data_IF_780482879314
#
_entry.id   IF_780482879314
#
_cell.length_a   1.000
_cell.length_b   1.000
_cell.length_c   1.000
_cell.angle_alpha   90.00
_cell.angle_beta   90.00
_cell.angle_gamma   90.00
#
_symmetry.space_group_name_H-M   'P 1'
#
loop_
_entity.id
_entity.type
_entity.pdbx_description
1 polymer ?
#
# COMPACT_ATOMS: atom_id res chain seq x y z
N UNK A 1 6.25 -15.74 -6.72
CA UNK A 1 7.72 -15.61 -6.45
C UNK A 1 7.62 -14.18 -7.59
N UNK A 2 8.00 -13.18 -6.68
CA UNK A 2 8.70 -11.51 -7.39
C UNK A 2 9.64 -11.37 -8.20
N UNK A 3 9.64 -10.83 -9.03
CA UNK A 3 10.61 -10.36 -10.28
C UNK A 3 11.35 -8.86 -9.69
N UNK A 4 12.50 -9.16 -9.14
CA UNK A 4 13.46 -8.09 -8.62
C UNK A 4 13.13 -6.86 -9.23
N UNK A 5 13.44 -6.76 -10.64
CA UNK A 5 13.46 -5.75 -11.32
C UNK A 5 11.88 -5.30 -11.67
N UNK A 6 11.09 -5.90 -11.75
CA UNK A 6 9.57 -5.69 -12.38
C UNK A 6 9.31 -4.85 -10.64
N UNK A 7 9.44 -5.08 -9.22
CA UNK A 7 9.88 -4.50 -8.03
C UNK A 7 10.38 -3.42 -7.53
N UNK A 8 11.32 -3.02 -8.19
CA UNK A 8 12.49 -2.01 -8.71
C UNK A 8 11.73 -1.09 -9.01
N UNK A 9 11.19 -1.19 -10.13
CA UNK A 9 10.52 -0.53 -11.42
C UNK A 9 9.40 -0.01 -10.63
N UNK A 10 8.26 -0.90 -9.76
CA UNK A 10 7.14 -0.53 -8.95
C UNK A 10 7.30 0.10 -7.74
N UNK A 11 8.48 -0.03 -7.32
CA UNK A 11 8.69 0.69 -6.16
C UNK A 11 9.12 2.57 -6.34
N UNK A 12 9.50 2.59 -7.25
CA UNK A 12 9.97 4.06 -7.59
C UNK A 12 8.62 4.66 -8.65
N UNK A 13 8.04 4.09 -9.40
CA UNK A 13 6.56 4.22 -9.16
C UNK A 13 5.96 5.17 -8.65
N UNK A 14 5.87 4.05 -7.29
CA UNK A 14 5.18 4.37 -5.93
C UNK A 14 5.71 5.24 -5.31
N UNK A 15 7.01 5.76 -5.44
CA UNK A 15 7.76 6.24 -4.78
C UNK A 15 7.36 8.04 -5.54
N UNK A 16 7.46 8.05 -6.71
CA UNK A 16 7.00 8.88 -7.68
C UNK A 16 5.44 9.90 -7.39
N UNK A 17 4.65 8.39 -7.40
CA UNK A 17 3.14 8.78 -7.14
C UNK A 17 3.12 9.49 -6.22
N UNK A 18 3.87 8.88 -4.78
CA UNK A 18 3.42 9.52 -3.19
C UNK A 18 4.03 10.63 -3.16
N UNK A 19 4.56 11.13 -3.68
CA UNK A 19 5.42 12.34 -3.69
C UNK A 19 4.61 13.21 -4.45
N UNK A 20 4.43 12.47 -5.27
CA UNK A 20 3.08 13.42 -6.07
C UNK A 20 1.97 13.97 -5.38
N UNK A 21 1.21 13.26 -4.89
CA UNK A 21 0.30 13.51 -3.57
C UNK A 21 0.37 13.97 -3.06
N UNK A 22 1.87 14.29 -2.22
CA UNK A 22 2.40 15.34 -1.02
C UNK A 22 2.65 16.64 -1.65
N UNK A 23 2.89 16.83 -2.71
CA UNK A 23 3.13 17.79 -3.53
C UNK A 23 1.85 18.53 -3.95
N UNK A 24 1.16 18.31 -4.13
CA UNK A 24 -0.29 18.15 -4.52
C UNK A 24 -1.06 18.56 -3.20
N UNK A 25 -1.06 18.33 -2.49
CA UNK A 25 -1.93 18.37 -1.19
C UNK A 25 -0.92 20.04 -0.37
N UNK A 26 0.16 19.77 -0.57
CA UNK A 26 0.83 20.78 -0.18
C UNK A 26 0.31 22.63 -0.86
N UNK A 27 0.41 22.37 -2.76
CA UNK A 27 -0.11 23.32 -3.41
C UNK A 27 -1.60 23.84 -2.82
N UNK A 28 -2.17 22.90 -2.64
CA UNK A 28 -3.57 23.08 -1.94
C UNK A 28 -3.47 24.05 -0.81
N UNK A 29 -2.91 23.44 -0.23
CA UNK A 29 -2.68 24.39 1.41
C UNK A 29 -2.19 25.31 1.16
N UNK A 30 -0.58 25.69 0.48
CA UNK A 30 -0.08 27.48 -0.22
C UNK A 30 -1.65 27.86 -1.04
N UNK A 31 -2.51 27.43 -1.60
CA UNK A 31 -3.53 28.64 -1.87
C UNK A 31 -4.42 29.06 -1.72
N UNK A 32 -4.31 27.58 -0.45
CA UNK A 32 -6.31 28.79 0.39
C UNK A 32 -7.34 28.40 0.12
N UNK A 33 -7.44 27.86 -1.39
CA UNK A 33 -8.99 27.53 -2.11
C UNK A 33 -9.50 26.54 -1.82
N UNK A 34 -10.75 26.49 -1.89
CA UNK A 34 -11.53 25.15 -1.57
C UNK A 34 -11.81 25.00 -3.46
N UNK A 35 -12.07 25.90 -3.93
CA UNK A 35 -12.35 25.55 -5.79
C UNK A 35 -11.41 24.43 -6.22
N UNK A 36 -9.76 24.95 -5.59
CA UNK A 36 -8.82 24.08 -6.20
C UNK A 36 -8.88 22.45 -5.40
N UNK A 37 -9.36 22.72 -4.25
CA UNK A 37 -9.69 21.48 -3.81
C UNK A 37 -10.81 20.15 -4.23
N UNK A 38 -12.03 21.16 -4.84
CA UNK A 38 -13.14 20.21 -5.60
C UNK A 38 -12.38 19.91 -6.50
N UNK A 39 -11.39 20.52 -7.57
CA UNK A 39 -11.13 20.74 -8.74
C UNK A 39 -10.01 19.11 -8.67
N UNK A 40 -9.52 19.01 -7.08
CA UNK A 40 -8.57 17.74 -7.14
C UNK A 40 -9.36 16.61 -6.51
N UNK A 41 -10.72 16.45 -5.83
CA UNK A 41 -11.63 15.43 -5.91
C UNK A 41 -12.07 15.48 -7.03
N UNK A 42 -12.48 15.77 -8.18
CA UNK A 42 -12.94 15.99 -9.44
C UNK A 42 -11.47 15.06 -10.64
N UNK A 43 -10.20 15.46 -9.95
CA UNK A 43 -8.93 14.78 -10.62
C UNK A 43 -9.30 12.80 -10.39
N UNK A 44 -9.76 12.72 -9.08
CA UNK A 44 -9.75 11.37 -8.89
C UNK A 44 -10.60 10.64 -9.78
N UNK A 45 -11.62 10.87 -10.65
CA UNK A 45 -12.05 10.43 -12.00
C UNK A 45 -11.61 9.97 -12.97
N UNK A 46 -10.36 10.83 -13.46
CA UNK A 46 -10.02 10.46 -14.52
C UNK A 46 -7.93 10.90 -14.29
N UNK A 47 -7.34 9.93 -13.56
CA UNK A 47 -6.01 10.68 -12.92
C UNK A 47 -5.02 10.94 -13.74
N UNK A 48 -5.19 9.53 -14.97
CA UNK A 48 -4.80 9.89 -16.73
C UNK A 48 -4.41 10.73 -17.07
N UNK A 49 -5.72 10.81 -17.42
CA UNK A 49 -5.86 12.57 -17.93
C UNK A 49 -5.30 13.64 -17.52
N UNK A 50 -5.90 14.12 -16.28
CA UNK A 50 -5.53 15.33 -15.35
C UNK A 50 -3.24 14.91 -15.07
N UNK A 51 -2.85 14.01 -15.15
CA UNK A 51 -1.43 13.62 -15.03
C UNK A 51 -0.86 14.21 -16.56
N UNK A 52 -1.47 13.86 -17.36
CA UNK A 52 -1.05 14.56 -18.97
C UNK A 52 -1.43 15.80 -19.08
N UNK A 53 -2.32 16.55 -18.69
CA UNK A 53 -2.50 17.91 -18.75
C UNK A 53 -1.70 18.62 -17.61
N UNK A 54 -1.60 18.55 -16.61
CA UNK A 54 -0.79 18.90 -16.06
C UNK A 54 0.76 18.43 -16.13
N UNK A 55 1.10 17.26 -16.73
CA UNK A 55 2.99 17.09 -16.57
C UNK A 55 4.08 18.19 -16.51
N UNK A 56 3.82 19.03 -17.09
CA UNK A 56 4.72 20.15 -16.50
C UNK A 56 5.09 20.92 -15.82
N UNK A 57 3.54 20.60 -14.82
CA UNK A 57 3.93 21.26 -13.73
C UNK A 57 4.12 20.49 -12.81
N UNK A 58 4.48 18.92 -12.93
CA UNK A 58 4.45 17.99 -11.74
C UNK A 58 6.48 18.55 -11.44
N UNK A 59 7.00 18.08 -10.35
CA UNK A 59 8.27 18.27 -9.75
C UNK A 59 9.29 17.41 -10.46
N UNK A 60 9.79 17.86 -10.89
CA UNK A 60 10.95 16.60 -11.79
C UNK A 60 11.35 15.56 -11.00
N UNK A 61 11.34 15.28 -9.96
CA UNK A 61 11.66 14.13 -9.05
C UNK A 61 10.67 13.58 -8.57
N UNK A 62 9.08 13.92 -8.81
CA UNK A 62 7.89 13.46 -9.16
C UNK A 62 7.70 13.02 -10.33
N UNK A 63 8.20 13.18 -11.52
CA UNK A 63 7.96 13.29 -12.62
C UNK A 63 7.96 11.49 -13.17
N UNK A 64 6.93 11.27 -13.67
CA UNK A 64 7.13 9.35 -14.54
C UNK A 64 7.61 9.61 -15.44
N UNK A 65 8.23 9.01 -16.15
CA UNK A 65 8.38 8.79 -17.64
C UNK A 65 7.30 8.14 -18.34
N UNK A 66 7.17 8.98 -20.01
CA UNK A 66 6.04 8.93 -20.23
C UNK A 66 5.42 7.15 -20.79
N UNK A 67 6.05 6.27 -20.21
CA UNK A 67 6.04 5.03 -20.83
C UNK A 67 4.91 4.75 -19.10
N UNK A 68 5.66 5.08 -17.86
CA UNK A 68 4.79 5.10 -16.90
C UNK A 68 3.88 5.38 -16.48
N UNK A 69 2.87 6.65 -17.40
CA UNK A 69 1.81 7.36 -16.79
C UNK A 69 0.88 6.61 -16.18
N UNK A 70 0.37 5.64 -17.17
CA UNK A 70 -0.69 5.00 -16.62
C UNK A 70 -0.34 3.91 -14.90
N UNK A 71 0.24 3.22 -14.79
CA UNK A 71 0.90 2.45 -13.92
C UNK A 71 1.15 4.06 -12.83
N UNK A 72 1.57 5.05 -13.04
CA UNK A 72 1.99 5.95 -11.82
C UNK A 72 0.49 6.79 -11.68
N UNK A 73 -0.54 6.91 -12.67
CA UNK A 73 -1.99 7.43 -12.08
C UNK A 73 -2.71 6.44 -11.62
N UNK A 74 -2.81 4.82 -11.84
CA UNK A 74 -3.49 3.82 -11.14
C UNK A 74 -3.24 3.73 -9.98
N UNK A 75 -1.78 3.85 -9.41
CA UNK A 75 -1.09 4.17 -8.07
C UNK A 75 -1.39 5.59 -7.42
N UNK A 76 -1.39 6.87 -7.68
CA UNK A 76 -1.87 7.56 -6.98
C UNK A 76 -3.33 8.16 -7.34
N UNK A 77 -4.14 7.61 -8.32
CA UNK A 77 -5.25 7.24 -7.78
C UNK A 77 -6.10 6.15 -6.62
N UNK A 78 -5.17 5.13 -6.52
CA UNK A 78 -5.38 4.43 -5.15
C UNK A 78 -4.85 4.99 -4.01
N UNK A 79 -4.40 6.08 -3.94
CA UNK A 79 -4.42 6.69 -2.52
C UNK A 79 -5.58 6.96 -2.02
N UNK A 80 -6.64 7.57 -2.82
CA UNK A 80 -7.59 8.28 -2.50
C UNK A 80 -8.92 7.23 -2.14
N UNK A 81 -8.34 5.69 -2.76
CA UNK A 81 -9.26 4.71 -2.06
C UNK A 81 -8.71 4.15 -1.15
N UNK A 82 -7.43 3.97 -0.55
CA UNK A 82 -6.71 3.08 0.29
C UNK A 82 -6.55 4.21 1.56
N UNK A 83 -6.16 5.14 1.44
CA UNK A 83 -4.61 5.70 2.49
C UNK A 83 -5.80 7.25 2.73
N UNK A 84 -6.53 7.94 2.13
CA UNK A 84 -6.60 9.00 2.28
C UNK A 84 -8.33 9.52 2.17
N UNK A 85 -8.46 10.67 2.74
CA UNK A 85 -9.88 11.04 2.79
C UNK A 85 -9.38 12.55 2.11
N UNK A 86 -10.45 13.44 1.04
CA UNK A 86 -10.78 14.65 1.51
C UNK A 86 -11.16 15.46 2.25
N UNK A 87 -10.42 16.00 3.07
CA UNK A 87 -11.31 16.71 4.36
C UNK A 87 -11.03 18.20 3.72
N UNK A 88 -12.73 18.63 3.53
CA UNK A 88 -12.72 19.76 3.17
C UNK A 88 -12.71 20.70 4.54
N UNK A 89 -12.89 20.12 6.20
CA UNK A 89 -12.62 21.43 7.08
C UNK A 89 -10.96 21.77 7.42
N UNK A 90 -10.95 23.05 7.19
CA UNK A 90 -9.26 23.11 8.05
C UNK A 90 -9.72 23.01 9.88
N UNK A 91 -9.40 21.93 10.27
CA UNK A 91 -9.07 21.68 11.87
C UNK A 91 -8.14 22.78 11.91
N UNK A 92 -8.11 23.69 12.85
CA UNK A 92 -7.52 24.69 13.17
C UNK A 92 -6.88 23.65 14.24
N UNK A 93 -4.83 24.09 14.54
CA UNK A 93 -4.90 23.27 15.60
C UNK A 93 -4.99 23.02 16.83
N UNK A 94 -6.05 24.33 17.53
CA UNK A 94 -6.31 24.44 18.63
C UNK A 94 -7.73 23.78 19.17
N UNK A 95 -8.36 23.21 18.78
CA UNK A 95 -9.64 22.97 19.25
C UNK A 95 -9.29 20.60 20.12
N UNK A 96 -9.12 20.76 21.36
CA UNK A 96 -8.65 18.91 22.13
C UNK A 96 -7.49 18.86 21.97
N UNK A 97 -6.99 18.93 23.05
CA UNK A 97 -6.06 17.95 23.58
C UNK A 97 -5.14 16.71 23.56
N UNK A 98 -6.45 16.00 23.17
CA UNK A 98 -5.85 14.25 22.85
C UNK A 98 -6.39 13.93 21.28
N UNK A 99 -5.91 15.18 20.52
CA UNK A 99 -5.20 14.91 19.01
C UNK A 99 -3.73 15.10 18.93
N UNK A 100 -3.21 16.16 19.94
CA UNK A 100 -1.76 15.97 19.54
C UNK A 100 -0.32 15.57 19.70
N UNK A 101 -0.65 14.00 19.75
CA UNK A 101 -0.03 12.92 19.43
C UNK A 101 -0.16 12.63 17.86
N UNK A 102 -1.19 12.45 17.09
CA UNK A 102 -1.38 12.68 15.86
C UNK A 102 -0.61 13.43 15.35
N UNK A 103 -0.61 14.71 15.48
CA UNK A 103 0.05 16.04 15.10
C UNK A 103 1.92 15.39 14.92
N UNK A 104 2.35 14.42 14.91
CA UNK A 104 3.74 14.25 14.30
C UNK A 104 3.77 13.85 12.50
N UNK A 105 2.40 14.41 11.86
CA UNK A 105 1.89 14.56 10.52
C UNK A 105 1.85 15.88 10.51
N UNK A 106 3.40 16.94 10.39
CA UNK A 106 2.84 18.26 10.30
C UNK A 106 2.55 18.83 8.90
N UNK A 107 1.83 17.64 7.97
CA UNK A 107 1.94 18.00 6.43
C UNK A 107 0.39 18.49 6.16
N UNK A 108 -0.59 17.24 6.28
CA UNK A 108 -1.85 17.29 5.59
C UNK A 108 -2.95 17.97 6.50
N UNK A 109 -2.79 19.21 5.34
CA UNK A 109 -4.28 19.94 5.54
C UNK A 109 -5.20 19.71 5.34
N UNK A 110 -5.42 18.67 4.02
CA UNK A 110 -6.55 18.28 3.42
C UNK A 110 -6.48 17.10 3.07
N UNK A 111 -6.12 16.33 3.15
CA UNK A 111 -5.86 14.74 3.30
C UNK A 111 -5.96 14.13 5.09
N UNK A 112 -6.53 13.89 5.29
CA UNK A 112 -6.41 12.72 6.24
C UNK A 112 -6.40 10.91 6.19
N UNK A 113 -5.64 10.38 7.42
CA UNK A 113 -5.70 9.33 6.94
C UNK A 113 -6.79 8.12 7.20
N UNK A 114 -7.31 7.62 6.23
CA UNK A 114 -8.28 6.50 6.40
C UNK A 114 -8.35 5.91 7.70
N UNK A 115 -9.56 5.70 8.23
CA UNK A 115 -9.20 4.61 9.88
C UNK A 115 -9.77 3.69 8.96
N UNK A 116 -8.49 2.43 9.80
CA UNK A 116 -8.77 1.01 9.45
C UNK A 116 -9.19 0.51 10.27
N UNK A 117 -10.55 -0.44 9.94
CA UNK A 117 -11.77 -1.07 10.97
C UNK A 117 -11.63 -2.12 11.13
N UNK A 118 -11.93 -3.01 12.19
CA UNK A 118 -12.10 -4.38 12.52
C UNK A 118 -12.21 -5.53 11.10
N UNK A 119 -12.87 -5.07 10.72
CA UNK A 119 -13.95 -5.58 9.24
C UNK A 119 -12.27 -5.24 8.27
N UNK A 120 -12.04 -4.24 7.86
CA UNK A 120 -10.30 -3.92 7.31
C UNK A 120 -9.29 -4.86 7.63
N UNK A 121 -9.19 -5.51 8.90
CA UNK A 121 -8.01 -6.19 9.33
C UNK A 121 -8.21 -7.93 9.18
N UNK A 122 -9.42 -8.27 9.60
CA UNK A 122 -10.12 -9.52 8.72
C UNK A 122 -9.74 -9.78 7.72
N UNK A 123 -10.23 -8.61 6.68
CA UNK A 123 -10.22 -8.84 5.41
C UNK A 123 -8.64 -8.70 4.99
N UNK A 124 -7.35 -8.11 5.34
CA UNK A 124 -5.94 -8.07 5.56
C UNK A 124 -5.87 -9.20 5.61
N UNK A 125 -5.98 -10.01 7.28
CA UNK A 125 -5.78 -11.31 6.77
C UNK A 125 -5.91 -12.57 6.24
N UNK A 126 -7.37 -12.28 5.49
CA UNK A 126 -7.71 -13.39 3.86
C UNK A 126 -6.56 -13.07 3.50
N UNK A 127 -6.44 -11.58 2.71
CA UNK A 127 -5.36 -11.66 1.83
C UNK A 127 -3.94 -12.23 2.52
N UNK A 128 -3.60 -12.02 3.67
CA UNK A 128 -2.20 -12.46 3.82
C UNK A 128 -2.34 -14.56 3.81
N UNK A 129 -3.55 -14.95 4.28
CA UNK A 129 -3.79 -16.63 3.76
C UNK A 129 -4.04 -16.71 2.66
N UNK A 130 -4.58 -15.97 1.57
CA UNK A 130 -4.63 -15.78 -0.02
C UNK A 130 -3.18 -16.03 -0.38
N UNK A 131 -2.00 -15.40 -0.08
CA UNK A 131 -0.82 -15.18 -0.07
C UNK A 131 0.17 -16.26 -0.14
N UNK A 132 -0.20 -16.47 1.11
CA UNK A 132 0.39 -18.33 1.64
C UNK A 132 0.00 -19.25 0.62
N UNK A 133 -1.71 -19.14 0.32
CA UNK A 133 -2.25 -20.59 -0.27
C UNK A 133 -1.51 -20.04 -1.71
N UNK A 134 -0.79 -19.14 -2.48
CA UNK A 134 -0.61 -18.70 -3.82
C UNK A 134 1.05 -19.16 -3.76
N UNK A 135 1.34 -18.80 -2.69
CA UNK A 135 2.80 -18.99 -2.49
C UNK A 135 3.28 -20.89 -2.39
N UNK A 136 2.21 -21.43 -1.69
CA UNK A 136 2.60 -23.08 -1.53
C UNK A 136 1.88 -23.71 -3.20
N UNK A 137 1.05 -23.10 -3.73
CA UNK A 137 0.59 -23.37 -5.14
C UNK A 137 1.82 -23.44 -5.83
N UNK A 138 2.89 -22.62 -5.87
CA UNK A 138 3.56 -22.43 -6.78
C UNK A 138 4.84 -23.04 -6.18
N UNK A 139 4.91 -23.80 -5.36
CA UNK A 139 6.05 -24.23 -4.63
C UNK A 139 5.63 -26.30 -4.78
N UNK A 140 4.35 -26.11 -5.70
CA UNK A 140 3.43 -27.92 -5.41
C UNK A 140 3.41 -28.21 -3.88
N UNK A 141 3.12 -27.38 -3.32
CA UNK A 141 2.67 -28.09 -1.98
C UNK A 141 1.64 -28.26 -1.91
N UNK A 142 0.86 -29.23 -1.04
CA UNK A 142 -0.42 -29.55 -0.84
C UNK A 142 -0.92 -28.35 0.23
N UNK A 143 -2.25 -27.86 0.21
CA UNK A 143 -2.68 -26.84 1.45
C UNK A 143 -4.06 -26.91 1.41
N UNK A 144 -3.71 -26.61 3.11
CA UNK A 144 -5.10 -27.01 3.64
C UNK A 144 -5.52 -25.54 4.53
N UNK A 145 -7.00 -24.91 4.12
CA UNK A 145 -6.68 -23.57 4.41
C UNK A 145 -7.09 -23.36 6.33
N UNK A 146 -7.30 -24.08 6.91
CA UNK A 146 -7.01 -24.60 8.19
C UNK A 146 -5.72 -24.13 8.92
N UNK A 147 -4.80 -25.03 8.04
CA UNK A 147 -3.10 -25.42 8.25
C UNK A 147 -2.81 -23.81 7.85
N UNK A 148 -3.11 -23.45 6.69
CA UNK A 148 -2.96 -21.78 6.79
C UNK A 148 -2.93 -20.31 7.61
N UNK A 149 -4.54 -20.47 8.52
CA UNK A 149 -4.72 -19.86 9.55
C UNK A 149 -4.11 -20.43 10.73
N UNK A 150 -3.52 -21.40 10.69
CA UNK A 150 -3.12 -22.03 11.88
C UNK A 150 -1.54 -21.71 12.19
N UNK A 151 -0.97 -21.27 10.41
CA UNK A 151 0.76 -20.82 10.14
C UNK A 151 0.68 -19.11 10.54
N UNK A 152 -0.84 -18.63 10.40
CA UNK A 152 -1.21 -17.43 10.89
C UNK A 152 -0.87 -17.13 11.84
N UNK A 153 -1.33 -17.84 12.95
CA UNK A 153 -1.22 -17.45 14.43
C UNK A 153 0.03 -17.26 15.02
N UNK A 154 1.23 -17.86 14.19
CA UNK A 154 2.78 -17.75 14.49
C UNK A 154 2.53 -15.91 14.63
N UNK A 155 3.49 -15.37 15.05
CA UNK A 155 3.48 -13.68 15.19
C UNK A 155 5.21 -13.85 13.81
N UNK A 156 6.11 -15.18 14.19
CA UNK A 156 6.83 -14.43 13.48
C UNK A 156 6.77 -14.45 11.98
N UNK A 157 5.70 -15.14 11.68
CA UNK A 157 5.21 -14.72 10.20
C UNK A 157 4.25 -13.73 9.32
N UNK A 158 3.81 -13.18 10.80
CA UNK A 158 3.07 -11.86 10.29
C UNK A 158 3.54 -11.14 9.82
N UNK A 159 4.85 -10.29 9.70
CA UNK A 159 5.61 -9.35 8.89
C UNK A 159 5.90 -9.94 7.34
N UNK A 160 6.52 -11.27 7.69
CA UNK A 160 7.03 -11.48 6.37
C UNK A 160 5.86 -11.67 5.04
N UNK A 161 4.04 -12.28 5.52
CA UNK A 161 3.21 -12.62 4.84
C UNK A 161 2.45 -10.93 4.36
N UNK A 162 2.82 -10.44 5.32
CA UNK A 162 2.14 -9.06 5.20
C UNK A 162 2.59 -8.27 4.14
N UNK A 163 4.16 -8.11 4.09
CA UNK A 163 5.08 -7.55 3.29
C UNK A 163 4.69 -8.30 2.04
N UNK A 164 4.48 -9.61 1.75
CA UNK A 164 4.26 -10.31 0.15
C UNK A 164 2.57 -9.49 0.07
N UNK A 165 2.10 -9.61 0.99
CA UNK A 165 0.61 -9.61 -0.08
C UNK A 165 0.26 -8.82 0.07
N UNK A 166 1.37 -7.51 0.79
CA UNK A 166 1.27 -6.00 0.00
C UNK A 166 1.72 -5.69 -1.30
N UNK A 167 3.28 -6.80 -1.22
CA UNK A 167 3.53 -6.63 -2.95
C UNK A 167 2.76 -6.67 -4.04
N UNK A 168 2.17 -8.05 -3.80
CA UNK A 168 1.46 -8.57 -5.11
C UNK A 168 0.03 -7.54 -5.33
N UNK A 169 -0.51 -6.94 -3.90
CA UNK A 169 -1.67 -6.32 -3.84
C UNK A 169 -0.99 -4.49 -4.95
N UNK A 170 0.62 -4.02 -4.61
CA UNK A 170 0.75 -3.21 -5.01
C UNK A 170 1.39 -3.46 -6.59
N UNK A 171 1.40 -4.56 -6.72
CA UNK A 171 1.53 -4.87 -8.63
C UNK A 171 0.30 -4.85 -9.06
N UNK A 172 -0.46 -5.10 -8.51
CA UNK A 172 -1.76 -5.38 -9.35
C UNK A 172 -2.52 -3.72 -8.86
N UNK A 173 -2.37 -2.84 -8.16
CA UNK A 173 -2.77 -1.49 -8.23
C UNK A 173 -2.36 -0.51 -9.45
N UNK A 174 -0.64 -1.53 -9.61
CA UNK A 174 0.07 -0.77 -11.42
C UNK A 174 -0.64 -0.52 -12.05
N UNK A 175 -1.63 -2.06 -12.03
CA UNK A 175 -2.45 -2.64 -13.37
C UNK A 175 -3.75 -1.94 -13.21
N UNK A 176 -4.22 -1.37 -12.36
CA UNK A 176 -5.84 -0.69 -12.16
C UNK A 176 -6.35 -0.96 -11.19
N UNK A 177 -6.45 -2.20 -10.36
CA UNK A 177 -7.16 -2.72 -9.69
C UNK A 177 -6.75 -2.69 -8.11
N UNK A 178 -7.52 -2.00 -7.46
CA UNK A 178 -7.73 -1.59 -6.16
C UNK A 178 -8.23 -2.63 -5.11
N UNK A 179 -8.00 -2.58 -4.25
CA UNK A 179 -8.56 -3.82 -3.11
C UNK A 179 -8.85 -2.98 -1.70
N UNK A 180 -8.75 -1.53 -1.58
CA UNK A 180 -9.54 -0.63 -0.79
C UNK A 180 -8.51 -0.75 0.22
N UNK A 181 -8.98 -0.20 1.83
CA UNK A 181 -8.45 -0.32 3.13
C UNK A 181 -7.95 -1.39 3.62
N UNK A 182 -8.65 -2.70 3.60
CA UNK A 182 -7.37 -3.46 4.05
C UNK A 182 -5.87 -3.62 3.50
N UNK A 183 -5.40 -2.76 2.48
CA UNK A 183 -4.45 -2.93 1.78
C UNK A 183 -3.28 -1.82 2.84
N UNK A 184 -3.95 -1.09 3.50
CA UNK A 184 -3.76 -0.22 4.80
C UNK A 184 -3.55 -1.04 5.91
N UNK A 185 -4.36 -1.70 6.43
CA UNK A 185 -3.87 -2.41 7.60
C UNK A 185 -3.01 -3.47 7.17
N UNK A 186 -2.42 -3.73 6.00
CA UNK A 186 -1.20 -4.62 5.35
C UNK A 186 -0.03 -3.87 5.71
N UNK A 187 -0.07 -3.20 5.08
CA UNK A 187 1.27 -1.69 5.25
C UNK A 187 1.09 -1.17 6.84
N UNK A 188 0.26 -1.07 7.77
CA UNK A 188 0.29 -0.67 9.26
C UNK A 188 0.80 -2.10 9.57
N UNK A 189 0.68 -3.16 9.42
CA UNK A 189 1.34 -4.43 10.01
C UNK A 189 3.15 -4.32 9.81
N UNK A 190 3.48 -3.54 9.03
CA UNK A 190 5.20 -3.54 9.23
C UNK A 190 6.02 -2.52 9.48
N UNK A 191 5.19 -1.65 8.27
CA UNK A 191 5.47 0.22 8.46
C UNK A 191 5.13 1.02 9.57
N UNK A 192 4.75 0.20 10.78
CA UNK A 192 4.37 0.97 12.20
C UNK A 192 4.91 0.44 13.20
N UNK A 193 5.34 1.17 14.39
CA UNK A 193 5.57 0.57 15.71
C UNK A 193 4.28 0.51 16.32
N UNK A 194 4.94 -0.25 17.21
CA UNK A 194 4.22 -1.06 18.76
C UNK A 194 3.33 0.14 19.35
N UNK A 195 3.91 1.31 19.44
CA UNK A 195 3.20 2.38 20.06
C UNK A 195 1.57 2.96 18.79
N UNK A 196 2.05 2.16 17.69
CA UNK A 196 0.37 2.84 17.02
C UNK A 196 1.00 3.97 16.39
N UNK A 197 2.04 4.23 15.87
CA UNK A 197 2.60 5.61 14.81
C UNK A 197 3.55 4.92 13.30
N UNK A 198 3.72 5.59 12.44
CA UNK A 198 4.69 4.97 11.35
C UNK A 198 6.02 5.03 11.93
N UNK A 199 7.36 3.70 11.62
CA UNK A 199 8.34 4.11 11.46
C UNK A 199 9.11 5.15 10.85
N UNK A 200 9.37 6.38 12.04
CA UNK A 200 10.15 7.27 11.15
C UNK A 200 11.36 6.52 10.02
N UNK A 201 11.25 7.09 8.63
CA UNK A 201 12.10 7.28 7.51
C UNK A 201 11.54 5.79 6.63
N UNK A 202 10.74 5.34 7.36
CA UNK A 202 10.43 3.80 6.70
C UNK A 202 10.37 3.82 4.86
N UNK A 203 11.21 2.83 4.13
CA UNK A 203 11.02 3.33 3.40
C UNK A 203 11.01 1.33 2.66
N UNK A 204 9.74 1.06 1.85
CA UNK A 204 9.70 -0.88 1.41
C UNK A 204 10.89 -0.70 0.20
N UNK A 205 11.73 -1.63 0.60
CA UNK A 205 12.62 -1.81 -0.46
C UNK A 205 12.51 -2.93 -0.94
N UNK A 206 13.07 -3.35 -1.96
CA UNK A 206 12.86 -4.90 -2.59
C UNK A 206 13.42 -5.71 -1.89
N UNK A 207 14.90 -5.57 -1.39
CA UNK A 207 15.29 -6.80 -0.40
C UNK A 207 14.27 -7.09 0.64
N UNK A 208 13.63 -6.41 0.96
CA UNK A 208 12.62 -6.68 2.23
C UNK A 208 11.46 -7.84 1.62
N UNK A 209 11.51 -7.11 0.41
CA UNK A 209 9.86 -8.07 0.13
C UNK A 209 10.76 -9.11 -0.29
N UNK A 210 11.71 -9.68 -0.95
CA UNK A 210 12.49 -10.66 -1.20
C UNK A 210 12.79 -11.50 -0.17
N UNK A 211 13.45 -10.88 1.42
CA UNK A 211 13.44 -11.44 2.22
C UNK A 211 12.28 -12.30 2.82
N UNK A 212 10.84 -11.29 2.80
CA UNK A 212 10.21 -12.13 3.65
C UNK A 212 9.86 -13.31 2.24
N UNK A 213 9.64 -13.13 1.42
CA UNK A 213 9.30 -14.13 -0.17
C UNK A 213 10.33 -15.62 0.75
N UNK A 214 11.52 -15.08 0.68
CA UNK A 214 12.14 -16.35 0.65
C UNK A 214 11.95 -17.19 2.68
N UNK A 215 11.45 -16.04 3.38
CA UNK A 215 10.84 -16.62 4.48
C UNK A 215 9.99 -17.41 4.96
N UNK A 216 9.04 -17.19 4.12
CA UNK A 216 7.60 -17.64 3.85
C UNK A 216 7.97 -18.69 3.20
N UNK A 217 8.39 -19.15 1.94
CA UNK A 217 8.85 -20.33 1.51
C UNK A 217 9.44 -21.14 1.97
N UNK A 218 10.77 -20.99 2.95
CA UNK A 218 10.83 -21.67 3.96
C UNK A 218 10.29 -22.51 4.94
N UNK A 219 9.27 -21.64 5.19
CA UNK A 219 8.31 -21.89 6.47
C UNK A 219 7.27 -22.74 5.75
N UNK A 220 6.73 -22.43 4.61
CA UNK A 220 5.63 -23.36 4.10
C UNK A 220 6.71 -24.99 3.61
N UNK A 221 7.54 -24.72 3.07
CA UNK A 221 8.77 -26.20 3.01
C UNK A 221 8.46 -27.18 3.88
N UNK A 222 8.97 -26.29 5.27
CA UNK A 222 9.15 -27.59 6.42
C UNK A 222 7.77 -27.44 6.62
N UNK A 223 6.48 -26.53 6.60
CA UNK A 223 5.54 -27.42 7.16
C UNK A 223 4.54 -28.36 6.35
N UNK A 224 4.76 -27.66 5.20
CA UNK A 224 3.26 -28.56 4.05
C UNK A 224 4.19 -29.75 3.62
N UNK A 225 3.02 -30.74 3.09
CA UNK A 225 3.73 -32.15 2.17
C UNK A 225 3.56 -31.12 0.89
N UNK A 226 4.43 -32.00 -0.19
CA UNK A 226 4.52 -31.72 -1.79
C UNK A 226 2.97 -32.60 -1.83
N UNK A 227 2.20 -31.74 -2.94
CA UNK A 227 1.28 -32.14 -3.87
C UNK A 227 1.75 -33.76 -4.23
N UNK A 228 0.95 -34.66 -3.94
CA UNK A 228 0.66 -35.78 -4.68
C UNK A 228 0.84 -35.83 -5.85
N UNK A 229 1.36 -36.31 -6.91
CA UNK A 229 0.88 -36.59 -8.27
C UNK A 229 0.10 -37.98 -8.70
N UNK A 230 -0.71 -37.32 -9.46
CA UNK A 230 -1.82 -38.11 -9.74
C UNK A 230 -0.35 -39.61 -10.10
N UNK A 231 -1.33 -40.52 -9.31
CA UNK A 231 -0.87 -41.78 -9.71
C UNK A 231 -1.55 -41.94 -11.75
N UNK A 232 -0.02 -42.29 -12.49
CA UNK A 232 -0.56 -41.84 -13.78
C UNK A 232 -0.59 -43.81 -14.34
#
# INVERSE_FOLDING_TARGET
MFNPNELKHTLEIKSKSYNTLMWINSVIYKSRSLSKVRAFAEVAVDTEKWVKQHYALIPEHCKPLPEEIPAFSHLLHSYFHISFVLTGDFKTPYSTLKHALLFVFRGFFYLSLRHVTKADKLEAEKMMIAQLAHTAERLGLETDPEQLQTMLKDKSLHEPVAICAYATDLLQRQKGQINGVPVLALWRKFAWNHHGSPKKNFELIVDMIMNAQHCIQNELLLRLPPLKQPLS
#
